data_IF_810910919828
#
_entry.id   IF_810910919828
#
_cell.length_a   1.000
_cell.length_b   1.000
_cell.length_c   1.000
_cell.angle_alpha   90.00
_cell.angle_beta   90.00
_cell.angle_gamma   90.00
#
_symmetry.space_group_name_H-M   'P 1'
#
loop_
_entity.id
_entity.type
_entity.pdbx_description
1 polymer ?
#
# COMPACT_ATOMS: atom_id res chain seq x y z
N UNK A 1 2.88 -32.76 -6.10
CA UNK A 1 3.51 -31.37 -6.27
C UNK A 1 3.30 -30.98 -4.90
N UNK A 2 4.35 -29.46 -4.37
CA UNK A 2 4.55 -29.61 -3.39
C UNK A 2 3.86 -27.97 -3.36
N UNK A 3 3.35 -27.60 -2.06
CA UNK A 3 2.62 -26.46 -1.60
C UNK A 3 3.42 -25.89 -0.46
N UNK A 4 3.88 -24.65 -0.50
CA UNK A 4 4.82 -23.86 1.08
C UNK A 4 4.21 -22.47 0.79
N UNK A 5 4.48 -22.23 1.86
CA UNK A 5 4.00 -20.64 2.48
C UNK A 5 4.86 -20.38 3.58
N UNK A 6 5.93 -21.24 3.84
CA UNK A 6 6.80 -20.43 5.45
C UNK A 6 7.92 -19.97 5.12
N UNK A 7 7.57 -18.52 4.57
CA UNK A 7 8.71 -17.49 4.09
C UNK A 7 8.09 -16.22 4.53
N UNK A 8 8.61 -15.06 4.12
CA UNK A 8 8.11 -13.28 4.37
C UNK A 8 7.03 -13.66 3.69
N UNK A 9 5.96 -12.72 4.07
CA UNK A 9 4.52 -12.92 3.62
C UNK A 9 3.43 -14.06 3.16
N UNK A 10 4.11 -14.82 3.50
CA UNK A 10 3.73 -16.27 3.12
C UNK A 10 2.52 -16.58 3.78
N UNK A 11 1.01 -17.12 3.13
CA UNK A 11 -0.34 -17.16 3.69
C UNK A 11 -0.67 -18.03 2.83
N UNK A 12 -0.81 -19.28 3.14
CA UNK A 12 -1.60 -20.35 2.75
C UNK A 12 -2.11 -21.17 3.92
N UNK A 13 -3.15 -21.74 3.81
CA UNK A 13 -3.26 -23.88 4.51
C UNK A 13 -3.66 -24.26 3.01
N UNK A 14 -2.72 -25.37 3.24
CA UNK A 14 -2.79 -26.55 2.38
C UNK A 14 -4.01 -27.68 2.86
N UNK A 15 -5.30 -28.11 1.96
CA UNK A 15 -5.79 -29.33 2.72
C UNK A 15 -5.46 -30.10 1.53
N UNK A 16 -5.00 -30.22 0.11
CA UNK A 16 -4.69 -31.56 -0.41
C UNK A 16 -4.20 -30.64 -1.53
N UNK A 17 -3.01 -31.80 -1.88
CA UNK A 17 -2.57 -30.93 -3.10
C UNK A 17 -1.61 -32.58 -4.06
N UNK A 18 -1.80 -33.59 -3.56
CA UNK A 18 -1.89 -35.00 -4.48
C UNK A 18 -1.93 -34.93 -5.85
N UNK A 19 -3.20 -33.97 -6.13
CA UNK A 19 -3.40 -34.03 -8.14
C UNK A 19 -3.18 -32.07 -8.33
N UNK A 20 -2.58 -31.89 -9.30
CA UNK A 20 -1.88 -30.78 -9.77
C UNK A 20 -3.69 -30.11 -9.83
N UNK A 21 -4.38 -30.98 -10.55
CA UNK A 21 -6.14 -30.28 -11.31
C UNK A 21 -6.84 -30.36 -10.49
N UNK A 22 -6.50 -30.38 -8.82
CA UNK A 22 -7.61 -30.59 -8.19
C UNK A 22 -6.62 -29.96 -6.54
N UNK A 23 -6.17 -29.04 -6.70
CA UNK A 23 -5.59 -28.22 -5.40
C UNK A 23 -6.17 -27.71 -4.68
N UNK A 24 -6.39 -27.97 -3.22
CA UNK A 24 -7.72 -27.36 -2.45
C UNK A 24 -7.01 -26.86 -1.00
N UNK A 25 -6.91 -25.24 -1.30
CA UNK A 25 -6.35 -24.48 -0.07
C UNK A 25 -7.42 -23.59 0.39
N UNK A 26 -6.96 -23.05 1.48
CA UNK A 26 -8.05 -21.88 2.34
C UNK A 26 -6.87 -20.85 2.85
N UNK A 27 -6.93 -19.41 2.76
CA UNK A 27 -5.98 -18.47 3.22
C UNK A 27 -6.29 -18.21 5.08
N UNK A 28 -5.39 -18.35 5.49
CA UNK A 28 -5.17 -18.09 6.97
C UNK A 28 -5.77 -17.07 7.44
N UNK A 29 -6.71 -16.20 8.24
CA UNK A 29 -6.82 -15.15 9.05
C UNK A 29 -5.67 -14.61 9.44
N UNK A 30 -5.62 -13.37 9.59
CA UNK A 30 -4.70 -12.36 10.28
C UNK A 30 -4.56 -12.93 11.69
N UNK A 31 -3.51 -12.57 12.18
CA UNK A 31 -3.42 -13.33 14.27
C UNK A 31 -3.54 -12.06 14.95
N UNK A 32 -5.11 -12.52 15.46
CA UNK A 32 -5.38 -11.78 16.80
C UNK A 32 -7.52 -11.46 15.82
N UNK A 33 -7.58 -11.80 14.61
CA UNK A 33 -8.59 -10.96 13.70
C UNK A 33 -9.29 -12.25 13.21
N UNK A 34 -10.41 -11.66 12.52
CA UNK A 34 -11.50 -12.40 11.29
C UNK A 34 -10.97 -12.08 10.39
N UNK A 35 -10.13 -11.05 9.89
CA UNK A 35 -9.77 -10.57 8.67
C UNK A 35 -9.10 -11.66 7.65
N UNK A 36 -9.10 -11.82 6.76
CA UNK A 36 -8.42 -12.40 5.64
C UNK A 36 -9.01 -11.82 4.32
N UNK A 37 -7.99 -12.17 3.28
CA UNK A 37 -7.99 -12.50 1.92
C UNK A 37 -6.68 -12.04 1.48
N UNK A 38 -5.41 -12.04 2.39
CA UNK A 38 -4.09 -11.91 1.66
C UNK A 38 -3.47 -13.63 1.19
N UNK A 39 -3.12 -14.16 0.39
CA UNK A 39 -2.51 -14.99 0.11
C UNK A 39 -1.58 -14.69 -1.19
N UNK A 40 -0.03 -16.23 -0.08
CA UNK A 40 1.28 -15.94 -1.01
C UNK A 40 1.51 -17.21 -0.76
N UNK A 41 2.01 -17.81 -1.56
CA UNK A 41 2.17 -19.03 -2.07
C UNK A 41 3.08 -19.86 -3.00
N UNK A 42 4.14 -20.91 -2.86
CA UNK A 42 5.06 -21.72 -3.80
C UNK A 42 4.34 -22.80 -4.25
N UNK A 43 4.17 -23.06 -5.21
CA UNK A 43 4.10 -24.39 -5.99
C UNK A 43 5.35 -24.62 -6.45
N UNK A 44 5.73 -25.84 -6.58
CA UNK A 44 6.49 -26.55 -7.30
C UNK A 44 6.51 -28.25 -7.33
N UNK A 45 7.43 -28.92 -8.62
CA UNK A 45 6.75 -30.10 -9.33
C UNK A 45 5.91 -30.56 -9.83
N UNK A 46 5.49 -29.27 -10.49
CA UNK A 46 4.29 -29.54 -11.51
C UNK A 46 5.16 -28.72 -13.16
N UNK A 47 5.88 -28.44 -13.37
CA UNK A 47 6.57 -27.86 -14.42
C UNK A 47 5.88 -28.84 -16.29
N UNK A 48 4.87 -27.48 -17.10
CA UNK A 48 4.43 -28.70 -17.75
C UNK A 48 2.84 -29.08 -17.74
N UNK A 49 2.26 -29.22 -16.48
CA UNK A 49 1.34 -29.48 -16.39
C UNK A 49 0.39 -28.94 -15.78
N UNK A 50 -0.81 -28.61 -16.25
CA UNK A 50 -2.07 -27.97 -16.21
C UNK A 50 -2.82 -28.20 -15.03
N UNK A 51 -2.29 -27.16 -13.92
CA UNK A 51 -2.57 -26.53 -12.27
C UNK A 51 -4.05 -25.92 -12.12
N UNK A 52 -4.70 -26.37 -11.33
CA UNK A 52 -5.70 -25.24 -10.63
C UNK A 52 -5.56 -25.87 -9.17
N UNK A 53 -5.84 -24.14 -8.71
CA UNK A 53 -5.76 -23.90 -7.09
C UNK A 53 -6.92 -23.69 -7.24
N UNK A 54 -7.58 -23.76 -6.09
CA UNK A 54 -9.01 -23.47 -5.90
C UNK A 54 -8.84 -22.82 -3.78
N UNK A 55 -9.09 -21.75 -4.01
CA UNK A 55 -8.94 -21.14 -2.00
C UNK A 55 -10.56 -21.69 -2.13
N UNK A 56 -11.16 -22.74 -0.82
CA UNK A 56 -12.60 -22.99 -0.51
C UNK A 56 -13.13 -21.53 0.27
N UNK A 57 -11.96 -21.27 0.99
CA UNK A 57 -13.20 -19.77 1.92
C UNK A 57 -12.76 -18.73 1.13
N UNK A 58 -12.81 -18.51 0.24
CA UNK A 58 -12.96 -17.04 -0.57
C UNK A 58 -14.23 -16.67 -0.69
N UNK A 59 -15.15 -17.26 0.03
CA UNK A 59 -16.69 -16.38 0.34
C UNK A 59 -17.07 -15.81 1.89
N UNK A 60 -16.13 -16.19 2.27
CA UNK A 60 -15.86 -15.20 3.84
C UNK A 60 -14.77 -14.82 3.74
N UNK A 61 -13.94 -14.16 3.13
CA UNK A 61 -12.80 -13.10 2.87
C UNK A 61 -13.56 -11.30 3.30
N UNK A 62 -12.69 -11.19 3.67
CA UNK A 62 -12.94 -9.53 4.49
C UNK A 62 -13.69 -8.48 3.21
N UNK A 63 -13.26 -8.92 2.26
CA UNK A 63 -13.94 -7.87 0.73
C UNK A 63 -14.49 -8.75 -0.62
N UNK A 64 -15.43 -9.15 -0.07
CA UNK A 64 -15.58 -10.30 -1.21
C UNK A 64 -16.13 -9.88 -2.54
N UNK A 65 -16.46 -8.42 -2.31
CA UNK A 65 -17.04 -7.25 -3.90
C UNK A 65 -14.85 -7.21 -4.40
N UNK A 66 -14.35 -7.90 -3.76
CA UNK A 66 -12.94 -7.85 -4.66
C UNK A 66 -13.05 -8.96 -5.60
N UNK A 67 -13.52 -10.06 -5.50
CA UNK A 67 -13.27 -11.21 -6.23
C UNK A 67 -13.68 -10.79 -7.49
N UNK A 68 -14.87 -10.54 -7.71
CA UNK A 68 -15.40 -10.38 -9.32
C UNK A 68 -14.16 -9.69 -9.99
N UNK A 69 -14.27 -10.49 -11.52
CA UNK A 69 -12.83 -9.58 -12.06
C UNK A 69 -11.20 -9.55 -11.89
N UNK A 70 -11.58 -10.08 -10.83
CA UNK A 70 -9.91 -10.08 -10.14
C UNK A 70 -8.81 -10.84 -10.35
N UNK A 71 -7.69 -11.53 -10.78
CA UNK A 71 -6.74 -11.92 -11.28
C UNK A 71 -5.63 -12.18 -10.35
N UNK A 72 -4.76 -13.66 -9.92
CA UNK A 72 -3.81 -13.95 -8.92
C UNK A 72 -3.07 -13.65 -9.84
N UNK A 73 -1.65 -12.51 -9.47
CA UNK A 73 -0.13 -12.53 -9.53
C UNK A 73 0.27 -13.58 -9.58
N UNK A 74 1.10 -14.12 -10.27
CA UNK A 74 2.35 -15.63 -10.49
C UNK A 74 3.22 -15.29 -11.40
N UNK A 75 4.17 -15.61 -11.01
CA UNK A 75 5.40 -15.54 -11.34
C UNK A 75 6.97 -16.97 -10.43
N UNK A 76 7.54 -16.86 -11.88
CA UNK A 76 8.77 -17.92 -11.84
C UNK A 76 9.95 -17.15 -10.99
N UNK A 77 10.26 -16.10 -11.23
CA UNK A 77 11.63 -15.39 -10.60
C UNK A 77 11.39 -14.55 -9.34
N UNK A 78 10.08 -14.11 -9.10
CA UNK A 78 9.63 -13.20 -8.23
C UNK A 78 9.50 -11.49 -8.30
N UNK A 79 10.27 -11.37 -9.46
CA UNK A 79 10.82 -10.21 -10.03
C UNK A 79 8.69 -9.46 -11.12
N UNK A 80 9.23 -10.14 -12.01
CA UNK A 80 8.02 -9.90 -12.88
C UNK A 80 6.85 -10.97 -12.58
N UNK A 81 5.89 -10.11 -12.77
CA UNK A 81 4.16 -10.97 -12.28
C UNK A 81 3.31 -10.34 -12.76
N UNK A 82 3.12 -11.60 -13.46
CA UNK A 82 1.75 -11.38 -14.80
C UNK A 82 0.32 -12.22 -14.49
N UNK A 83 -0.59 -11.97 -14.85
CA UNK A 83 -1.89 -12.27 -14.10
C UNK A 83 -2.51 -13.60 -14.60
N UNK A 84 -2.80 -14.68 -13.98
CA UNK A 84 -3.35 -15.54 -14.18
C UNK A 84 -4.78 -15.54 -14.37
N UNK A 85 -5.56 -16.94 -15.27
CA UNK A 85 -6.81 -16.90 -15.24
C UNK A 85 -7.05 -17.19 -14.01
N UNK A 86 -8.27 -16.85 -13.75
CA UNK A 86 -8.92 -16.53 -12.39
C UNK A 86 -10.41 -16.40 -12.27
N UNK A 87 -11.11 -17.40 -11.47
CA UNK A 87 -12.64 -17.01 -11.50
C UNK A 87 -13.03 -17.25 -9.97
N UNK A 88 -13.95 -16.62 -10.04
CA UNK A 88 -14.77 -16.60 -8.28
C UNK A 88 -16.15 -16.94 -8.63
N UNK A 89 -16.43 -18.11 -7.96
CA UNK A 89 -18.11 -18.76 -8.01
C UNK A 89 -17.99 -19.33 -7.02
N UNK A 90 -19.19 -19.14 -5.93
CA UNK A 90 -20.14 -20.32 -4.93
C UNK A 90 -19.18 -19.87 -3.90
N UNK A 91 -18.35 -19.03 -3.64
CA UNK A 91 -17.45 -18.46 -2.26
C UNK A 91 -16.42 -19.64 -2.69
N UNK A 92 -15.94 -19.70 -3.79
CA UNK A 92 -14.64 -20.78 -4.32
C UNK A 92 -13.76 -19.74 -5.30
N UNK A 93 -12.63 -19.41 -4.68
CA UNK A 93 -11.42 -18.69 -6.04
C UNK A 93 -10.65 -19.96 -6.49
N UNK A 94 -10.64 -19.61 -8.13
CA UNK A 94 -10.26 -20.38 -8.64
C UNK A 94 -9.12 -20.19 -9.52
N UNK A 95 -7.76 -21.08 -9.59
CA UNK A 95 -6.69 -20.10 -10.43
C UNK A 95 -5.93 -20.99 -10.81
N UNK A 96 -6.25 -21.20 -12.30
CA UNK A 96 -5.71 -21.99 -13.38
C UNK A 96 -4.26 -21.24 -14.02
N UNK A 97 -3.40 -22.53 -14.20
CA UNK A 97 -2.11 -21.96 -14.93
C UNK A 97 -1.26 -22.79 -15.32
N UNK A 98 -0.71 -23.37 -16.09
CA UNK A 98 0.14 -24.05 -16.94
C UNK A 98 1.87 -23.89 -16.23
N UNK A 99 2.56 -24.40 -15.24
CA UNK A 99 3.65 -23.00 -15.17
C UNK A 99 4.57 -23.91 -16.25
N UNK A 100 5.69 -23.03 -16.38
CA UNK A 100 6.60 -22.68 -17.49
C UNK A 100 7.82 -23.26 -16.37
N UNK A 101 7.96 -23.46 -15.15
CA UNK A 101 9.36 -23.60 -14.55
C UNK A 101 8.56 -24.92 -13.10
N UNK A 102 10.00 -25.20 -12.60
CA UNK A 102 9.81 -26.03 -11.56
C UNK A 102 9.33 -25.44 -10.38
N UNK A 103 9.06 -24.28 -10.33
CA UNK A 103 8.59 -23.33 -9.38
C UNK A 103 8.05 -21.78 -9.83
N UNK A 104 6.81 -21.74 -8.85
CA UNK A 104 5.48 -20.92 -9.26
C UNK A 104 5.05 -20.14 -8.22
N UNK A 105 5.40 -18.72 -7.93
CA UNK A 105 4.68 -18.65 -6.38
C UNK A 105 3.56 -17.66 -6.89
N UNK A 106 2.33 -17.35 -6.38
CA UNK A 106 1.04 -17.22 -6.59
C UNK A 106 0.87 -16.20 -5.49
N UNK A 107 0.60 -15.58 -6.06
CA UNK A 107 0.21 -14.40 -4.77
C UNK A 107 -0.98 -13.22 -5.13
N UNK A 108 -2.05 -12.39 -4.12
CA UNK A 108 -3.12 -11.60 -4.22
C UNK A 108 -2.80 -10.41 -5.03
N UNK A 109 -1.32 -9.91 -4.41
CA UNK A 109 -1.09 -9.14 -5.21
C UNK A 109 0.45 -9.14 -4.99
N UNK A 110 1.21 -8.52 -6.28
CA UNK A 110 3.07 -8.68 -6.34
C UNK A 110 3.09 -8.11 -5.00
N UNK A 111 4.03 -9.26 -4.00
CA UNK A 111 4.33 -9.01 -2.29
C UNK A 111 5.81 -7.72 -2.86
N UNK A 112 5.52 -7.37 -1.75
CA UNK A 112 6.96 -6.53 -1.31
C UNK A 112 7.36 -7.03 0.09
N UNK A 113 8.39 -7.72 0.11
CA UNK A 113 8.99 -8.72 1.13
C UNK A 113 9.69 -7.71 1.95
N UNK A 114 10.24 -7.91 3.41
CA UNK A 114 10.67 -7.27 3.81
C UNK A 114 12.64 -7.15 4.16
N UNK A 115 13.02 -8.37 3.15
CA UNK A 115 13.89 -7.69 2.66
C UNK A 115 14.08 -6.61 1.61
N UNK A 116 13.06 -6.59 0.78
CA UNK A 116 13.47 -5.36 -0.73
C UNK A 116 12.93 -4.41 0.65
N UNK A 117 12.14 -4.05 1.55
CA UNK A 117 12.14 -3.35 2.63
C UNK A 117 13.30 -2.42 3.39
N UNK A 118 14.08 -3.33 3.35
CA UNK A 118 15.82 -3.08 4.12
C UNK A 118 16.37 -2.88 3.10
N UNK A 119 16.72 -3.32 1.96
CA UNK A 119 17.63 -3.14 0.94
C UNK A 119 16.81 -1.28 0.65
N UNK A 120 15.30 -1.28 0.51
CA UNK A 120 15.78 0.04 0.06
C UNK A 120 15.84 1.27 1.17
N UNK A 121 15.62 0.78 2.02
CA UNK A 121 15.82 1.88 3.65
C UNK A 121 17.76 1.72 3.65
N UNK A 122 18.65 0.09 2.82
CA UNK A 122 19.61 0.27 3.02
C UNK A 122 20.53 1.41 1.93
N UNK A 123 19.46 1.53 0.63
CA UNK A 123 19.90 2.34 -0.61
C UNK A 123 19.93 3.71 -0.10
N UNK A 124 18.24 4.04 0.31
CA UNK A 124 18.37 5.45 0.77
C UNK A 124 18.99 6.51 1.47
N UNK A 125 19.65 5.45 2.81
CA UNK A 125 20.18 5.73 3.86
C UNK A 125 21.55 6.89 3.23
N UNK A 126 21.87 5.73 1.89
CA UNK A 126 23.41 6.55 1.31
C UNK A 126 23.25 7.62 0.62
N UNK A 127 22.31 8.12 0.13
CA UNK A 127 21.81 9.38 -0.29
C UNK A 127 22.37 10.68 0.67
N UNK A 128 22.96 11.83 0.27
CA UNK A 128 23.39 12.77 0.97
C UNK A 128 22.66 13.66 1.69
N UNK A 129 20.92 13.68 1.47
CA UNK A 129 20.08 14.04 1.64
C UNK A 129 19.19 13.41 2.35
N UNK A 130 19.54 12.39 2.92
CA UNK A 130 18.82 11.22 3.52
C UNK A 130 19.26 11.07 5.03
N UNK A 131 18.54 11.55 6.31
CA UNK A 131 18.65 10.71 7.24
C UNK A 131 17.99 10.48 7.71
N UNK A 132 18.16 8.80 8.28
CA UNK A 132 17.35 7.63 8.94
C UNK A 132 17.15 7.59 10.27
N UNK A 133 15.43 7.74 11.11
CA UNK A 133 15.43 7.66 12.17
C UNK A 133 15.11 6.21 12.41
N UNK A 134 15.17 5.90 13.55
CA UNK A 134 13.91 4.94 14.44
C UNK A 134 13.34 5.21 15.14
N UNK A 135 11.97 5.50 14.82
CA UNK A 135 10.94 6.14 15.62
C UNK A 135 10.50 5.42 16.99
N UNK A 136 10.68 3.88 16.55
CA UNK A 136 10.19 3.07 17.76
C UNK A 136 9.91 1.69 17.05
N UNK A 137 9.41 0.69 17.93
CA UNK A 137 9.77 -0.90 17.79
C UNK A 137 8.15 -1.23 17.70
N UNK A 138 8.20 -2.12 16.48
CA UNK A 138 6.65 -2.83 16.62
C UNK A 138 6.21 -3.84 17.81
N UNK A 139 5.43 -4.58 17.48
CA UNK A 139 5.28 -5.61 18.77
C UNK A 139 5.90 -7.06 18.57
N UNK A 140 6.35 -6.95 17.61
CA UNK A 140 7.53 -8.07 17.29
C UNK A 140 8.72 -7.41 17.31
N UNK A 141 9.33 -6.08 17.67
CA UNK A 141 10.60 -5.60 18.10
C UNK A 141 10.89 -5.53 16.57
N UNK A 142 10.64 -4.92 15.71
CA UNK A 142 11.06 -4.52 13.70
C UNK A 142 11.05 -3.42 14.43
N UNK A 143 11.68 -2.58 13.83
CA UNK A 143 12.30 -1.02 13.44
C UNK A 143 11.24 -0.15 12.55
N UNK A 144 10.91 0.43 13.09
CA UNK A 144 9.85 2.07 12.58
C UNK A 144 10.66 3.05 11.95
N UNK A 145 11.04 2.90 10.96
CA UNK A 145 12.52 3.08 9.99
C UNK A 145 11.32 4.34 9.40
N UNK A 146 11.80 5.68 9.71
CA UNK A 146 11.53 7.10 8.87
C UNK A 146 13.09 7.58 8.29
N UNK A 147 12.50 8.06 6.75
CA UNK A 147 13.45 8.53 6.43
C UNK A 147 12.97 10.16 5.79
N UNK A 148 14.20 10.69 6.58
CA UNK A 148 13.71 12.48 6.18
C UNK A 148 14.64 12.74 5.36
N UNK A 149 14.21 13.62 4.12
CA UNK A 149 14.27 13.80 2.60
C UNK A 149 15.04 15.38 2.95
N UNK A 150 16.17 16.49 2.61
CA UNK A 150 15.93 17.84 2.90
C UNK A 150 16.54 17.83 4.57
N UNK A 151 16.50 19.29 4.12
CA UNK A 151 17.12 20.28 5.72
C UNK A 151 16.10 20.45 6.27
N UNK A 152 15.68 20.76 7.14
CA UNK A 152 14.32 21.83 7.55
C UNK A 152 14.94 23.19 7.73
N UNK A 153 14.18 24.29 7.80
CA UNK A 153 14.30 25.38 7.53
C UNK A 153 13.46 26.57 7.37
N UNK A 154 13.94 27.53 7.88
CA UNK A 154 12.80 29.16 7.27
C UNK A 154 12.38 29.13 6.31
N UNK A 155 10.81 28.97 6.66
CA UNK A 155 9.58 28.93 5.49
C UNK A 155 9.73 27.88 4.55
N UNK A 156 10.46 26.45 4.98
CA UNK A 156 9.98 25.03 4.34
C UNK A 156 9.40 24.84 4.93
N UNK A 157 8.11 23.71 3.88
CA UNK A 157 7.06 23.15 4.04
C UNK A 157 7.50 21.88 4.52
N UNK A 158 6.91 21.16 5.58
CA UNK A 158 6.77 20.06 6.13
C UNK A 158 6.18 18.74 5.26
N UNK A 159 6.39 17.83 4.80
CA UNK A 159 5.27 17.20 3.86
C UNK A 159 5.65 15.58 4.27
N UNK A 160 4.68 15.15 5.02
CA UNK A 160 4.88 13.52 5.51
C UNK A 160 4.08 12.26 4.52
N UNK A 161 4.69 11.61 4.27
CA UNK A 161 4.50 10.24 3.35
C UNK A 161 4.36 9.10 4.14
N UNK A 162 3.00 8.24 4.46
CA UNK A 162 3.60 7.29 4.99
C UNK A 162 2.63 6.10 4.02
N UNK A 163 2.70 4.76 4.36
CA UNK A 163 2.17 3.58 3.31
C UNK A 163 2.18 2.60 4.11
N UNK A 164 1.51 1.44 3.41
CA UNK A 164 1.15 -0.10 3.61
C UNK A 164 0.89 -0.23 5.28
N UNK A 165 0.24 0.77 5.71
CA UNK A 165 -1.00 0.40 7.12
C UNK A 165 -1.60 -1.05 7.47
N UNK A 166 -1.87 -1.50 5.95
CA UNK A 166 -2.68 -2.92 6.01
C UNK A 166 -1.18 -3.05 4.92
N UNK A 167 -0.69 -4.37 5.65
CA UNK A 167 0.09 -5.36 5.39
C UNK A 167 -0.29 -6.03 3.98
N UNK A 168 -1.46 -6.17 3.34
CA UNK A 168 -1.81 -6.72 1.96
C UNK A 168 -1.83 -6.08 1.41
N UNK A 169 -2.12 -4.18 1.19
CA UNK A 169 -1.83 -3.50 0.23
C UNK A 169 -0.29 -2.85 0.12
N UNK A 170 0.48 -4.39 -0.10
CA UNK A 170 1.33 -4.42 -0.75
C UNK A 170 1.98 -2.83 -2.49
N UNK A 171 0.93 -2.77 -3.07
CA UNK A 171 1.36 -1.78 -4.07
C UNK A 171 1.43 -0.23 -3.28
N UNK A 172 0.77 -0.21 -2.14
CA UNK A 172 1.37 1.03 -1.58
C UNK A 172 3.25 1.08 -1.36
N UNK A 173 4.02 0.08 -0.50
CA UNK A 173 5.14 0.22 -0.21
C UNK A 173 5.63 0.03 -1.84
N UNK A 174 5.59 -0.40 -3.17
CA UNK A 174 5.69 -0.08 -4.55
C UNK A 174 5.81 1.05 -4.99
N UNK A 175 4.78 1.61 -4.69
CA UNK A 175 4.38 3.24 -4.71
C UNK A 175 5.31 4.04 -4.04
N UNK A 176 5.63 3.84 -2.44
CA UNK A 176 6.54 4.47 -1.71
C UNK A 176 7.98 4.54 -2.34
N UNK A 177 8.52 3.21 -2.66
CA UNK A 177 9.60 3.14 -3.66
C UNK A 177 9.81 4.12 -4.84
N UNK A 178 8.81 3.98 -5.76
CA UNK A 178 8.86 5.23 -6.66
C UNK A 178 8.74 6.55 -6.58
N UNK A 179 8.25 6.49 -5.24
CA UNK A 179 7.99 8.28 -4.97
C UNK A 179 9.95 8.50 -4.54
N UNK A 180 10.02 7.46 -3.49
CA UNK A 180 11.65 7.70 -2.56
C UNK A 180 13.00 7.44 -4.05
N UNK A 181 12.64 6.51 -5.15
CA UNK A 181 13.24 6.56 -6.12
C UNK A 181 13.79 8.80 -6.99
N UNK A 182 12.65 8.81 -7.02
CA UNK A 182 12.64 9.78 -7.85
C UNK A 182 12.88 11.24 -6.71
N UNK A 183 12.24 11.22 -5.53
CA UNK A 183 12.84 12.41 -5.10
C UNK A 183 14.08 12.19 -4.68
N UNK A 184 14.86 11.35 -4.52
CA UNK A 184 16.04 11.49 -4.99
C UNK A 184 17.28 11.75 -5.84
N UNK A 185 16.33 11.68 -7.02
CA UNK A 185 17.18 11.73 -8.25
C UNK A 185 17.81 13.33 -7.99
N UNK A 186 18.92 13.10 -8.17
CA UNK A 186 19.54 14.89 -7.55
C UNK A 186 19.36 15.38 -9.33
N UNK A 187 19.43 14.60 -10.86
CA UNK A 187 19.00 14.88 -11.95
C UNK A 187 17.70 15.32 -11.76
N UNK A 188 16.38 15.05 -11.77
CA UNK A 188 15.19 15.85 -11.46
C UNK A 188 15.25 16.57 -10.92
N UNK A 189 14.60 17.95 -11.86
CA UNK A 189 13.97 19.10 -11.26
C UNK A 189 13.25 19.17 -10.51
N UNK A 190 11.99 18.31 -10.65
CA UNK A 190 10.69 18.67 -9.89
C UNK A 190 11.25 18.40 -8.66
N UNK A 191 12.05 17.20 -8.22
CA UNK A 191 12.48 17.14 -7.02
C UNK A 191 13.09 17.54 -6.33
N UNK A 192 13.92 18.48 -6.80
CA UNK A 192 15.09 19.55 -6.86
C UNK A 192 14.58 20.60 -6.22
N UNK A 193 13.27 21.12 -6.77
CA UNK A 193 12.42 22.30 -6.93
C UNK A 193 11.69 22.21 -5.54
N UNK A 194 10.79 21.05 -5.18
CA UNK A 194 10.05 20.73 -4.17
C UNK A 194 10.76 20.15 -3.21
N UNK A 195 12.41 20.21 -3.02
CA UNK A 195 13.16 19.86 -1.60
C UNK A 195 14.22 21.36 -1.35
N UNK A 196 13.72 22.31 -2.36
CA UNK A 196 14.31 23.23 -1.95
C UNK A 196 13.59 24.22 -1.19
N UNK A 197 11.81 23.67 -1.18
CA UNK A 197 10.71 24.12 -0.40
C UNK A 197 10.49 23.40 0.55
N UNK A 198 10.56 22.22 0.96
CA UNK A 198 10.20 21.12 1.53
C UNK A 198 11.01 20.29 2.10
N UNK A 199 10.58 19.91 3.64
CA UNK A 199 11.37 18.76 4.30
C UNK A 199 10.56 17.68 4.01
N UNK A 200 10.80 16.20 3.35
CA UNK A 200 9.77 15.33 3.17
C UNK A 200 9.97 14.08 4.08
N UNK A 201 9.47 13.85 5.18
CA UNK A 201 9.39 12.57 6.07
C UNK A 201 8.63 11.29 5.23
N UNK A 202 9.63 9.69 5.47
CA UNK A 202 8.80 9.14 4.65
C UNK A 202 8.76 8.09 5.33
N UNK A 203 7.48 7.68 5.93
CA UNK A 203 7.07 5.77 6.56
C UNK A 203 7.08 5.32 5.64
N UNK A 204 7.77 3.92 4.88
CA UNK A 204 7.38 3.23 3.55
C UNK A 204 6.66 1.97 3.98
N UNK A 205 6.80 1.40 5.32
CA UNK A 205 6.12 0.25 5.64
C UNK A 205 5.21 1.21 6.84
N UNK A 206 4.14 1.35 7.23
CA UNK A 206 3.94 0.96 8.57
C UNK A 206 3.54 0.24 9.09
N UNK A 207 3.27 -1.46 8.40
CA UNK A 207 2.95 -2.26 9.55
C UNK A 207 4.03 -3.43 9.22
N UNK A 208 4.91 -3.66 9.95
CA UNK A 208 6.00 -4.49 9.60
C UNK A 208 6.28 -5.83 9.66
N UNK A 209 4.88 -5.69 10.94
CA UNK A 209 5.13 -7.38 11.63
C UNK A 209 3.92 -8.00 10.73
N UNK A 210 2.81 -7.66 10.10
CA UNK A 210 1.84 -7.97 9.46
C UNK A 210 2.36 -7.93 8.37
N UNK A 211 3.22 -7.13 7.72
CA UNK A 211 3.85 -7.94 6.30
C UNK A 211 4.54 -8.76 6.31
N UNK A 212 5.47 -9.17 7.40
CA UNK A 212 6.31 -10.14 7.62
C UNK A 212 5.13 -11.53 8.19
N UNK A 213 4.35 -11.29 8.25
CA UNK A 213 3.25 -12.43 8.55
C UNK A 213 2.24 -12.47 7.33
N UNK A 214 2.44 -11.76 6.68
CA UNK A 214 1.20 -12.42 5.73
C UNK A 214 0.18 -11.82 5.99
N UNK A 215 -0.21 -10.89 6.89
CA UNK A 215 -1.81 -10.74 7.56
C UNK A 215 -2.16 -9.85 6.11
N UNK A 216 -3.74 -9.51 5.38
CA UNK A 216 -4.20 -8.92 5.08
C UNK A 216 -3.85 -7.01 5.38
N UNK A 217 -4.56 -7.08 6.67
CA UNK A 217 -5.13 -5.84 7.37
C UNK A 217 -4.63 -5.40 8.68
N UNK A 218 -4.03 -6.46 9.50
CA UNK A 218 -4.01 -6.05 10.73
C UNK A 218 -2.52 -6.06 11.44
N UNK A 219 -1.88 -5.25 12.62
CA UNK A 219 -0.73 -5.20 13.07
C UNK A 219 -0.84 -6.95 13.39
N UNK A 220 0.28 -7.14 14.70
CA UNK A 220 0.61 -8.57 14.73
C UNK A 220 -0.50 -8.73 16.04
N UNK A 221 -0.90 -7.76 16.85
CA UNK A 221 -2.17 -8.16 17.97
C UNK A 221 -3.59 -8.40 17.25
N UNK A 222 -3.55 -7.76 15.91
CA UNK A 222 -5.15 -7.89 15.21
C UNK A 222 -5.79 -6.64 15.04
N UNK A 223 -5.10 -5.18 15.41
CA UNK A 223 -5.27 -4.04 15.55
C UNK A 223 -5.26 -3.36 13.94
N UNK A 224 -6.40 -2.89 13.40
CA UNK A 224 -6.32 -2.22 12.19
C UNK A 224 -5.68 -0.75 12.56
N UNK A 225 -4.22 -0.84 11.98
CA UNK A 225 -3.67 0.76 11.91
C UNK A 225 -4.28 2.07 11.48
N UNK A 226 -5.03 1.70 10.59
CA UNK A 226 -5.95 2.91 10.09
C UNK A 226 -7.70 3.44 10.95
N UNK A 227 -7.63 2.68 12.30
CA UNK A 227 -8.59 2.69 13.28
C UNK A 227 -8.54 3.12 14.19
N UNK A 228 -7.06 3.59 14.33
CA UNK A 228 -6.29 4.21 15.63
C UNK A 228 -5.84 5.43 15.69
N UNK A 229 -5.75 6.44 14.73
CA UNK A 229 -5.06 7.63 14.84
C UNK A 229 -5.48 8.99 15.88
N UNK A 230 -7.29 8.67 16.64
CA UNK A 230 -7.57 9.18 17.21
C UNK A 230 -7.33 8.84 18.90
N UNK A 231 -6.88 7.47 19.25
CA UNK A 231 -6.41 6.54 20.21
C UNK A 231 -5.35 5.91 19.99
N UNK A 232 -4.25 6.32 19.44
CA UNK A 232 -2.80 5.30 19.47
C UNK A 232 -2.02 4.65 21.23
N UNK A 233 -2.17 3.92 20.99
CA UNK A 233 -1.25 3.64 22.42
C UNK A 233 0.11 2.76 22.04
N UNK A 234 1.07 2.52 22.66
CA UNK A 234 2.10 1.99 22.72
C UNK A 234 2.01 0.48 22.49
N UNK A 235 0.86 0.39 23.37
CA UNK A 235 0.63 -1.79 23.88
C UNK A 235 -0.37 -1.86 22.63
N UNK A 236 -1.37 -1.17 22.06
CA UNK A 236 -1.71 -1.51 20.60
C UNK A 236 -1.46 -1.42 19.42
N UNK A 237 -0.90 -0.37 19.39
CA UNK A 237 -0.56 0.60 18.14
C UNK A 237 0.42 1.07 18.48
N UNK A 238 1.73 0.63 18.40
CA UNK A 238 2.72 1.34 18.66
C UNK A 238 3.28 1.78 17.36
N UNK A 239 3.20 1.62 16.28
CA UNK A 239 3.22 1.85 15.03
C UNK A 239 2.60 3.12 14.84
N UNK A 240 1.35 3.39 15.12
CA UNK A 240 0.48 4.80 14.96
C UNK A 240 1.46 5.65 15.49
N UNK A 241 1.51 5.08 16.88
CA UNK A 241 1.91 5.77 18.26
C UNK A 241 3.25 6.23 18.15
N UNK A 242 4.33 6.07 17.63
CA UNK A 242 5.38 6.44 17.46
C UNK A 242 5.38 7.67 16.41
N UNK A 243 4.96 7.56 15.06
CA UNK A 243 4.77 7.69 14.16
C UNK A 243 3.84 9.66 14.01
N UNK A 244 3.01 9.26 14.83
CA UNK A 244 2.08 10.39 15.67
C UNK A 244 3.07 11.14 16.27
N UNK A 245 3.35 11.22 17.33
CA UNK A 245 4.96 11.61 18.13
C UNK A 245 6.14 12.43 17.38
N UNK A 246 6.38 11.85 16.14
CA UNK A 246 7.32 11.90 15.23
C UNK A 246 6.40 14.01 14.60
N UNK A 247 5.76 13.23 14.15
CA UNK A 247 4.82 14.16 13.37
C UNK A 247 3.99 15.43 14.47
N UNK A 248 3.98 15.53 15.56
CA UNK A 248 3.68 16.43 16.40
C UNK A 248 5.38 17.47 16.51
N UNK A 249 6.25 16.59 16.59
CA UNK A 249 7.79 17.13 16.64
C UNK A 249 8.05 17.61 15.31
N UNK A 250 7.66 17.75 14.61
CA UNK A 250 7.73 18.16 13.25
C UNK A 250 6.86 19.39 12.43
N UNK A 251 5.49 19.20 12.96
CA UNK A 251 4.71 19.50 12.10
C UNK A 251 4.60 18.86 11.03
N UNK A 252 3.42 19.12 10.14
CA UNK A 252 2.85 18.65 9.04
C UNK A 252 1.89 19.48 8.33
N UNK A 253 2.06 19.73 6.73
CA UNK A 253 1.32 20.68 5.65
C UNK A 253 0.56 20.21 4.92
N UNK A 254 1.43 18.70 4.69
CA UNK A 254 0.83 17.74 3.53
C UNK A 254 0.95 16.40 4.07
N UNK A 255 -0.11 15.21 4.41
CA UNK A 255 -0.06 14.45 4.84
C UNK A 255 -0.76 13.39 3.30
N UNK A 256 0.29 12.92 2.94
CA UNK A 256 -0.05 11.65 2.07
C UNK A 256 -0.20 10.08 2.58
N UNK A 257 -1.13 9.59 2.88
CA UNK A 257 -1.37 7.60 2.92
C UNK A 257 -1.46 7.35 1.90
N UNK A 258 -0.35 6.14 1.67
CA UNK A 258 -0.88 5.21 0.43
C UNK A 258 -1.18 3.89 0.64
N UNK A 259 -2.83 3.50 -0.17
CA UNK A 259 -3.35 2.30 0.06
C UNK A 259 -3.53 1.37 -1.14
N UNK A 260 -4.30 0.34 -0.61
CA UNK A 260 -4.86 -0.40 -2.03
C UNK A 260 -6.40 -0.49 -1.86
N UNK A 261 -7.19 -0.58 -2.79
CA UNK A 261 -8.17 -1.34 -2.70
C UNK A 261 -9.12 -2.17 -3.39
N UNK A 262 -9.50 -3.20 -2.93
CA UNK A 262 -9.69 -4.51 -3.57
C UNK A 262 -10.88 -4.66 -4.63
N UNK A 263 -12.29 -3.85 -4.14
CA UNK A 263 -12.99 -3.14 -4.90
C UNK A 263 -12.88 -2.86 -6.65
N UNK A 264 -12.37 -1.65 -6.71
CA UNK A 264 -12.80 -0.56 -7.20
C UNK A 264 -11.07 -0.60 -8.51
N UNK A 265 -11.54 -0.84 -9.81
CA UNK A 265 -10.30 -1.13 -10.55
C UNK A 265 -9.86 0.58 -10.67
N UNK A 266 -9.63 1.49 -10.12
CA UNK A 266 -8.99 2.75 -10.43
C UNK A 266 -8.22 3.36 -9.17
N UNK A 267 -7.54 4.20 -9.43
CA UNK A 267 -6.73 4.83 -8.39
C UNK A 267 -6.99 6.48 -8.38
N UNK A 268 -7.25 6.53 -7.46
CA UNK A 268 -8.36 7.89 -6.97
C UNK A 268 -7.38 8.38 -5.56
N UNK A 269 -7.64 9.40 -5.17
CA UNK A 269 -7.75 9.97 -3.66
C UNK A 269 -8.98 10.35 -3.14
N UNK A 270 -9.11 10.01 -2.26
CA UNK A 270 -10.18 10.12 -0.89
C UNK A 270 -9.33 11.32 0.33
N UNK A 271 -9.49 12.17 -0.02
CA UNK A 271 -9.61 14.08 0.79
C UNK A 271 -9.92 13.45 2.43
N UNK A 272 -10.34 14.57 2.68
CA UNK A 272 -10.68 14.71 4.45
C UNK A 272 -12.16 15.42 4.60
N UNK A 273 -13.07 15.02 3.20
CA UNK A 273 -14.24 15.73 3.63
C UNK A 273 -14.99 15.62 4.42
N UNK A 274 -15.48 16.26 5.06
CA UNK A 274 -16.40 15.97 6.23
C UNK A 274 -15.99 16.14 7.46
N UNK A 275 -14.68 16.35 7.45
CA UNK A 275 -13.70 16.62 8.73
C UNK A 275 -14.33 18.15 9.57
N UNK A 276 -13.75 18.87 10.69
CA UNK A 276 -13.41 19.50 11.08
C UNK A 276 -13.02 20.72 10.41
N UNK A 277 -13.59 22.17 10.09
CA UNK A 277 -12.43 23.03 9.60
C UNK A 277 -12.08 22.71 7.54
N UNK A 278 -12.73 21.66 7.23
CA UNK A 278 -13.00 21.26 5.72
C UNK A 278 -13.85 22.26 5.40
N UNK A 279 -13.26 23.27 4.35
CA UNK A 279 -13.63 24.27 3.96
C UNK A 279 -13.80 24.28 2.14
N UNK A 280 -14.01 25.44 1.30
CA UNK A 280 -13.69 25.79 -0.08
C UNK A 280 -12.38 25.91 -0.45
N UNK A 281 -11.74 26.49 0.43
CA UNK A 281 -10.28 26.16 0.40
C UNK A 281 -9.50 24.87 0.22
N UNK A 282 -9.71 24.47 1.51
CA UNK A 282 -9.25 22.91 1.52
C UNK A 282 -9.94 21.74 0.16
N UNK A 283 -10.92 22.36 -0.48
CA UNK A 283 -11.39 21.69 -1.63
C UNK A 283 -10.54 22.22 -2.74
N UNK A 284 -10.23 23.05 -2.48
CA UNK A 284 -9.46 23.77 -4.02
C UNK A 284 -8.86 23.34 -4.11
N UNK A 285 -7.77 23.26 -3.01
CA UNK A 285 -5.81 22.60 -2.18
C UNK A 285 -6.28 21.14 -2.78
N UNK A 286 -7.46 20.45 -2.86
CA UNK A 286 -7.19 19.26 -2.79
C UNK A 286 -7.18 18.78 -4.18
N UNK A 287 -8.89 19.50 -5.16
CA UNK A 287 -8.86 19.65 -6.76
C UNK A 287 -7.72 19.62 -7.48
N UNK A 288 -6.75 20.73 -6.97
CA UNK A 288 -5.54 21.02 -7.60
C UNK A 288 -4.40 20.14 -7.68
N UNK A 289 -4.25 19.53 -6.47
CA UNK A 289 -3.59 18.25 -6.67
C UNK A 289 -3.87 17.01 -6.90
N UNK A 290 -5.04 16.63 -7.06
CA UNK A 290 -5.68 15.81 -7.85
C UNK A 290 -5.44 15.73 -9.39
N UNK A 291 -5.89 17.23 -9.95
CA UNK A 291 -5.88 17.70 -11.36
C UNK A 291 -4.55 17.48 -12.02
N UNK A 292 -3.42 17.92 -11.15
CA UNK A 292 -1.99 17.78 -11.31
C UNK A 292 -1.59 16.68 -11.19
N UNK A 293 -1.50 15.54 -10.16
CA UNK A 293 -1.68 14.02 -10.65
C UNK A 293 -2.18 13.57 -11.75
N UNK A 294 -3.41 13.67 -12.02
CA UNK A 294 -3.60 13.31 -13.42
C UNK A 294 -3.03 13.71 -14.16
N UNK A 295 -2.63 14.68 -14.31
CA UNK A 295 -2.15 15.70 -15.76
C UNK A 295 -0.56 14.89 -15.94
N UNK A 296 0.02 14.48 -14.59
CA UNK A 296 1.36 13.48 -14.89
C UNK A 296 1.42 12.00 -14.82
N UNK A 297 0.04 11.30 -14.49
CA UNK A 297 -0.09 10.22 -14.46
C UNK A 297 -1.03 9.78 -14.72
N UNK A 298 -1.36 9.30 -16.22
CA UNK A 298 -2.77 8.88 -16.68
C UNK A 298 -3.52 7.60 -16.69
N UNK A 299 -2.68 7.07 -15.90
CA UNK A 299 -3.44 5.89 -14.69
C UNK A 299 -4.69 6.80 -13.68
N UNK A 300 -4.35 7.55 -13.29
CA UNK A 300 -5.20 8.28 -12.02
C UNK A 300 -6.20 9.00 -12.50
N UNK A 301 -7.49 9.06 -12.01
CA UNK A 301 -8.23 10.08 -12.28
C UNK A 301 -9.42 10.38 -11.22
N UNK A 302 -10.28 11.09 -11.53
CA UNK A 302 -11.39 11.95 -10.52
C UNK A 302 -12.50 11.74 -9.95
N UNK A 303 -12.97 10.93 -11.19
CA UNK A 303 -14.84 10.38 -11.22
C UNK A 303 -14.98 9.39 -10.57
N UNK A 304 -14.73 8.54 -10.00
CA UNK A 304 -14.71 7.73 -9.45
C UNK A 304 -13.92 7.10 -8.34
N UNK A 305 -14.41 6.70 -6.72
CA UNK A 305 -13.82 6.64 -5.56
C UNK A 305 -14.57 6.48 -4.67
N UNK A 306 -14.60 7.06 -3.22
CA UNK A 306 -15.03 6.30 -2.22
C UNK A 306 -16.50 7.64 -2.27
N UNK A 307 -17.48 7.46 -1.36
CA UNK A 307 -18.26 8.66 -1.47
C UNK A 307 -18.03 9.16 -0.21
N UNK A 308 -17.79 10.66 -0.73
CA UNK A 308 -17.92 12.01 0.21
C UNK A 308 -18.56 11.98 1.16
N UNK A 309 -17.87 11.75 2.14
CA UNK A 309 -18.50 11.72 4.27
C UNK A 309 -19.11 13.60 4.06
N UNK A 310 -20.88 13.30 4.81
CA UNK A 310 -21.40 14.59 4.83
C UNK A 310 -20.63 14.84 5.92
N UNK A 311 -20.56 16.72 6.07
CA UNK A 311 -20.11 17.55 7.05
C UNK A 311 -20.39 16.94 8.55
N UNK A 312 -19.07 16.80 9.08
CA UNK A 312 -19.47 16.42 10.88
C UNK A 312 -19.21 14.67 10.94
N UNK A 313 -19.10 14.12 9.75
CA UNK A 313 -19.38 12.40 9.92
C UNK A 313 -18.10 11.54 9.61
N UNK A 314 -17.07 12.52 9.36
CA UNK A 314 -15.58 11.56 8.96
C UNK A 314 -15.37 10.86 10.29
N UNK A 315 -14.70 9.91 9.89
CA UNK A 315 -14.18 8.98 11.49
C UNK A 315 -13.00 9.34 11.46
N UNK A 316 -12.63 9.99 12.91
CA UNK A 316 -11.29 10.65 13.14
C UNK A 316 -10.77 9.45 13.43
N UNK A 317 -10.88 8.32 13.67
CA UNK A 317 -9.89 7.84 13.49
C UNK A 317 -9.55 7.11 12.48
N UNK A 318 -9.46 7.45 10.96
CA UNK A 318 -8.97 7.27 9.91
C UNK A 318 -7.63 8.49 9.93
N UNK A 319 -6.67 7.91 9.31
CA UNK A 319 -5.57 8.89 9.48
C UNK A 319 -5.53 9.98 8.80
N UNK A 320 -5.79 9.90 7.63
CA UNK A 320 -6.45 11.48 6.70
C UNK A 320 -7.66 12.06 7.74
N UNK A 321 -8.24 11.61 7.81
CA UNK A 321 -9.41 12.37 8.65
C UNK A 321 -9.06 12.76 10.54
N UNK A 322 -7.93 12.13 10.57
CA UNK A 322 -7.30 12.80 11.69
C UNK A 322 -6.43 13.73 11.79
N UNK A 323 -5.76 13.63 10.67
CA UNK A 323 -4.19 14.72 9.79
C UNK A 323 -5.17 15.84 9.86
N UNK A 324 -6.11 15.94 9.06
CA UNK A 324 -6.69 17.42 8.47
C UNK A 324 -6.69 18.16 9.34
N UNK A 325 -7.13 17.77 10.49
CA UNK A 325 -7.93 18.80 11.69
C UNK A 325 -7.08 18.99 12.85
N UNK A 326 -6.26 18.16 13.17
CA UNK A 326 -5.37 18.02 14.07
C UNK A 326 -4.06 18.77 14.05
N UNK A 327 -3.39 19.21 12.44
CA UNK A 327 -2.49 20.18 11.82
C UNK A 327 -2.88 21.23 10.90
N UNK A 328 -4.14 20.68 10.99
CA UNK A 328 -4.28 22.21 9.92
C UNK A 328 -3.83 22.21 8.53
N UNK A 329 -3.92 20.64 7.99
CA UNK A 329 -2.84 20.29 6.93
C UNK A 329 -3.84 20.03 5.41
N UNK A 330 -3.55 20.09 4.58
CA UNK A 330 -3.50 19.07 3.10
C UNK A 330 -4.05 17.36 3.28
N UNK A 331 -4.77 16.40 4.08
CA UNK A 331 -4.06 15.19 4.36
C UNK A 331 -5.03 14.63 3.13
N UNK A 332 -4.65 13.43 2.21
CA UNK A 332 -5.52 12.71 1.45
C UNK A 332 -4.58 11.30 1.93
N UNK A 333 -5.47 10.28 1.48
CA UNK A 333 -5.43 8.88 0.74
C UNK A 333 -5.28 8.95 -0.66
N UNK A 334 -4.45 8.16 -1.15
CA UNK A 334 -3.97 7.43 -2.48
C UNK A 334 -4.56 6.13 -2.06
N UNK A 335 -5.10 5.53 -3.48
CA UNK A 335 -5.87 4.26 -3.10
C UNK A 335 -5.65 3.89 -5.06
N UNK A 336 -4.80 2.63 -4.97
CA UNK A 336 -4.09 1.91 -5.97
C UNK A 336 -5.02 0.10 -6.14
N UNK A 337 -5.67 -0.29 -7.32
CA UNK A 337 -6.29 -1.33 -7.47
C UNK A 337 -5.22 -2.46 -7.35
N UNK A 338 -6.06 -3.32 -6.61
CA UNK A 338 -5.68 -4.99 -6.74
C UNK A 338 -5.72 -5.73 -8.23
N UNK A 339 -6.79 -4.86 -9.11
CA UNK A 339 -7.04 -5.40 -10.09
C UNK A 339 -6.68 -4.61 -11.51
N UNK A 340 -6.40 -4.93 -12.66
CA UNK A 340 -5.90 -4.01 -13.58
C UNK A 340 -7.21 -3.06 -13.26
N UNK A 341 -6.39 -1.87 -13.90
CA UNK A 341 -7.40 -0.76 -14.40
C UNK A 341 -8.10 -0.39 -15.29
N UNK A 342 -9.11 -0.10 -14.81
CA UNK A 342 -10.56 0.04 -16.10
C UNK A 342 -9.99 0.96 -16.63
N UNK A 343 -9.47 1.94 -16.84
CA UNK A 343 -8.96 3.33 -17.30
C UNK A 343 -7.90 3.00 -18.72
N UNK A 344 -6.46 2.47 -18.25
CA UNK A 344 -5.66 1.97 -18.92
C UNK A 344 -5.35 0.30 -19.03
N UNK A 345 -6.07 -0.77 -19.02
CA UNK A 345 -6.00 -2.06 -18.56
C UNK A 345 -4.64 -2.57 -19.47
N UNK A 346 -4.46 -3.39 -19.08
CA UNK A 346 -2.70 -4.23 -19.23
C UNK A 346 -3.69 -5.66 -18.92
N UNK A 347 -3.94 -6.73 -20.00
CA UNK A 347 -4.57 -7.96 -19.90
C UNK A 347 -3.12 -8.73 -19.48
N UNK A 348 -1.59 -8.44 -19.42
CA UNK A 348 -0.86 -9.69 -19.06
C UNK A 348 -0.51 -9.30 -17.49
N UNK A 349 0.02 -7.74 -17.39
CA UNK A 349 0.34 -7.91 -15.77
C UNK A 349 -0.63 -7.32 -14.81
N UNK A 350 -1.67 -6.75 -15.55
CA UNK A 350 -2.59 -5.86 -14.66
C UNK A 350 -2.23 -4.33 -14.18
N UNK A 351 -2.52 -4.27 -12.88
CA UNK A 351 -2.09 -3.22 -12.18
C UNK A 351 -0.46 -3.53 -11.39
N UNK A 352 0.37 -3.22 -11.93
CA UNK A 352 2.08 -3.83 -11.28
C UNK A 352 2.61 -3.23 -10.57
N UNK A 353 3.24 -3.97 -10.14
CA UNK A 353 4.81 -2.92 -9.48
C UNK A 353 5.41 -1.70 -10.05
N UNK A 354 5.73 -1.84 -11.60
CA UNK A 354 5.97 -1.14 -12.40
C UNK A 354 5.08 0.20 -12.26
N UNK A 355 4.10 -0.24 -12.16
CA UNK A 355 2.73 0.94 -12.37
C UNK A 355 2.74 1.90 -11.26
N UNK A 356 2.59 0.64 -9.53
CA UNK A 356 2.87 2.01 -8.35
C UNK A 356 3.91 2.40 -8.35
N UNK A 357 5.35 2.29 -9.26
CA UNK A 357 6.25 2.86 -9.22
C UNK A 357 6.35 4.32 -9.60
N UNK A 358 5.51 4.40 -10.85
CA UNK A 358 4.97 5.33 -11.35
C UNK A 358 4.07 6.59 -10.68
N UNK A 359 3.37 5.44 -10.35
CA UNK A 359 1.97 6.28 -9.13
C UNK A 359 2.93 7.32 -8.33
N UNK A 360 3.66 6.27 -7.82
CA UNK A 360 4.65 6.95 -6.28
C UNK A 360 5.27 7.83 -7.01
N UNK A 361 6.03 8.27 -7.83
CA UNK A 361 7.09 8.86 -8.63
C UNK A 361 6.24 10.20 -8.88
N UNK A 362 5.08 10.43 -9.61
CA UNK A 362 3.98 10.91 -9.88
C UNK A 362 3.75 11.87 -8.74
N UNK A 363 3.52 11.30 -7.31
CA UNK A 363 3.44 12.31 -6.17
C UNK A 363 3.64 13.70 -6.35
N UNK A 364 5.40 13.45 -6.49
CA UNK A 364 6.23 15.03 -6.58
C UNK A 364 5.54 16.18 -7.29
N UNK A 365 5.33 15.92 -8.41
CA UNK A 365 4.34 17.07 -9.41
C UNK A 365 3.62 17.92 -9.24
N UNK A 366 2.79 16.55 -7.97
CA UNK A 366 1.46 17.55 -7.73
C UNK A 366 1.42 18.15 -6.17
N UNK A 367 2.34 17.22 -5.83
CA UNK A 367 3.23 18.24 -3.97
C UNK A 367 3.89 19.10 -4.79
N UNK A 368 4.55 19.35 -5.25
CA UNK A 368 5.10 20.83 -6.02
C UNK A 368 4.11 21.70 -6.48
N UNK A 369 3.04 21.49 -6.76
CA UNK A 369 1.93 22.24 -7.64
C UNK A 369 1.06 22.98 -6.71
N UNK A 370 1.50 22.53 -5.00
CA UNK A 370 0.19 23.06 -3.85
C UNK A 370 1.36 23.52 -2.98
N UNK A 371 2.88 23.69 -3.12
CA UNK A 371 3.32 23.90 -1.90
C UNK A 371 3.51 25.94 -1.61
N UNK A 372 2.76 26.05 -2.64
CA UNK A 372 2.26 27.79 -2.54
C UNK A 372 1.33 27.95 -1.80
N UNK A 373 0.24 26.98 -1.41
CA UNK A 373 -0.97 27.62 -0.79
C UNK A 373 -1.09 26.50 0.41
N UNK A 374 -0.16 25.60 0.66
CA UNK A 374 0.11 25.02 1.89
C UNK A 374 0.09 26.42 3.17
#
# INVERSE_FOLDING_TARGET
>A
MRISSTFDAGNIIVKSAEDPKNVRLEIRTDTGSEFYQWFYFKASGAQGEACRFVIENAGGAAYQQGWPGYQACVSSDREIWERAETSYDNGELTISLTPDADAVWIAYFAPYSMTRHDELIAACQQHRRVKLDVLGQTLDGRDMDRLTIGEPGEGKKTIWVIARQHPGETMAEWAAEGFLQRVLDDADPASRALLDRAVVHVVPNMNPDGSFRGHLRTNAKGVNLNREWDKATPENSPEVACVLEAMRETGVDLFLDMHGDEALPYNFIAGAEGTPGWDDDAKALLELYKSELMRFNPDFQTERGYPVSPPGTANPSVATNYMAPAFNCLAMTLEMPFKDSAITPDEAQGWSPERCLHMGAAQIDAMRAVLDQL
#
